data_IF_024621930623
#
_entry.id   IF_024621930623
#
_cell.length_a   1.000
_cell.length_b   1.000
_cell.length_c   1.000
_cell.angle_alpha   90.00
_cell.angle_beta   90.00
_cell.angle_gamma   90.00
#
_symmetry.space_group_name_H-M   'P 1'
#
loop_
_entity.id
_entity.type
_entity.pdbx_description
1 polymer ?
#
# COMPACT_ATOMS: atom_id res chain seq x y z
N UNK A 1 32.20 75.31 7.54
CA UNK A 1 31.83 73.71 8.00
C UNK A 1 33.12 72.99 7.93
N UNK A 2 33.44 72.58 9.02
CA UNK A 2 34.66 71.91 8.81
C UNK A 2 34.93 70.39 8.04
N UNK A 3 35.67 70.19 7.38
CA UNK A 3 35.34 69.08 6.25
C UNK A 3 35.16 67.60 6.62
N UNK A 4 36.14 67.55 8.12
CA UNK A 4 36.27 66.38 8.82
C UNK A 4 34.89 66.17 9.61
N UNK A 5 33.89 67.31 9.88
CA UNK A 5 32.54 67.31 10.20
C UNK A 5 31.16 66.75 9.30
N UNK A 6 31.86 66.91 7.87
CA UNK A 6 31.07 66.19 6.85
C UNK A 6 31.32 64.94 6.75
N UNK A 7 32.66 64.66 6.75
CA UNK A 7 33.31 63.10 6.47
C UNK A 7 32.57 62.24 7.94
N UNK A 8 32.18 62.48 9.08
CA UNK A 8 31.74 62.34 9.77
C UNK A 8 30.42 61.97 9.24
N UNK A 9 29.56 62.89 9.40
CA UNK A 9 28.51 62.81 8.72
C UNK A 9 28.14 61.92 8.35
N UNK A 10 28.54 61.49 6.66
CA UNK A 10 28.62 60.63 5.81
C UNK A 10 29.15 59.33 6.17
N UNK A 11 29.87 58.88 7.20
CA UNK A 11 30.15 57.88 8.08
C UNK A 11 29.06 57.54 8.63
N UNK A 12 28.53 58.08 9.24
CA UNK A 12 27.23 58.07 10.08
C UNK A 12 25.94 57.59 9.28
N UNK A 13 26.01 58.30 7.94
CA UNK A 13 24.84 57.68 7.70
C UNK A 13 24.64 56.45 6.68
N UNK A 14 26.23 56.32 6.31
CA UNK A 14 26.63 54.58 5.61
C UNK A 14 26.16 54.46 6.26
N UNK A 15 26.47 53.89 7.77
CA UNK A 15 26.11 52.95 9.13
C UNK A 15 25.05 52.68 9.07
N UNK A 16 24.55 53.38 8.87
CA UNK A 16 22.68 53.59 9.29
C UNK A 16 22.13 53.21 8.37
N UNK A 17 22.43 53.31 7.29
CA UNK A 17 22.04 52.76 5.87
C UNK A 17 22.29 51.33 5.90
N UNK A 18 23.49 51.00 6.22
CA UNK A 18 24.26 49.22 6.49
C UNK A 18 23.20 48.48 7.22
N UNK A 19 22.59 49.31 8.35
CA UNK A 19 21.94 48.46 9.37
C UNK A 19 20.32 48.12 9.00
N UNK A 20 19.79 49.47 8.32
CA UNK A 20 18.65 49.28 7.83
C UNK A 20 18.59 48.37 6.93
N UNK A 21 19.33 48.14 5.90
CA UNK A 21 19.42 46.72 5.04
C UNK A 21 19.98 45.61 5.49
N UNK A 22 20.87 45.49 6.18
CA UNK A 22 21.06 44.01 7.16
C UNK A 22 19.45 44.07 7.71
N UNK A 23 19.05 45.16 8.41
CA UNK A 23 17.51 44.72 8.86
C UNK A 23 16.64 44.34 8.09
N UNK A 24 16.13 44.62 7.11
CA UNK A 24 15.16 44.76 6.11
C UNK A 24 15.67 42.99 5.24
N UNK A 25 17.28 43.20 5.29
CA UNK A 25 17.63 41.77 4.75
C UNK A 25 16.95 40.57 5.99
N UNK A 26 17.05 40.66 6.96
CA UNK A 26 16.63 39.78 7.89
C UNK A 26 15.51 39.70 8.02
N UNK A 27 14.93 40.85 7.85
CA UNK A 27 13.10 40.66 8.03
C UNK A 27 12.25 40.47 7.00
N UNK A 28 13.19 40.22 5.50
CA UNK A 28 12.92 40.34 4.30
C UNK A 28 11.78 38.72 4.20
N UNK A 29 10.56 38.14 5.22
CA UNK A 29 9.96 36.95 4.42
C UNK A 29 9.44 37.52 3.06
N UNK A 30 10.04 36.61 1.61
CA UNK A 30 9.29 36.66 0.58
C UNK A 30 7.71 36.62 1.12
N UNK A 31 6.44 37.55 0.93
CA UNK A 31 5.58 37.26 0.38
C UNK A 31 4.83 35.78 -0.54
N UNK A 32 5.11 35.03 -0.24
CA UNK A 32 4.65 34.06 -1.14
C UNK A 32 3.04 34.34 -1.14
N UNK A 33 3.05 35.13 -2.16
CA UNK A 33 1.33 34.90 -2.53
C UNK A 33 1.11 33.40 -2.68
N UNK A 34 0.18 32.91 -1.66
CA UNK A 34 -0.58 31.93 -2.14
C UNK A 34 -1.09 31.84 -3.17
N UNK A 35 -0.44 31.40 -4.15
CA UNK A 35 -1.40 31.41 -5.60
C UNK A 35 -2.27 30.86 -5.28
N UNK A 36 -3.62 31.31 -5.23
CA UNK A 36 -4.71 30.50 -5.38
C UNK A 36 -4.87 29.46 -6.17
N UNK A 37 -5.00 28.21 -5.88
CA UNK A 37 -5.36 27.10 -6.71
C UNK A 37 -5.75 26.63 -7.36
N UNK A 38 -7.03 27.61 -7.40
CA UNK A 38 -7.93 27.99 -8.71
C UNK A 38 -7.66 27.91 -9.99
N UNK A 39 -6.39 28.04 -10.48
CA UNK A 39 -6.18 28.40 -11.53
C UNK A 39 -3.92 27.11 -12.07
N UNK A 40 -4.71 25.81 -11.60
CA UNK A 40 -3.83 24.87 -11.55
C UNK A 40 -4.11 24.56 -12.86
N UNK A 41 -3.77 24.52 -13.74
CA UNK A 41 -3.83 23.64 -14.85
C UNK A 41 -3.90 22.48 -14.61
N UNK A 42 -5.37 21.89 -15.14
CA UNK A 42 -5.89 20.47 -14.39
C UNK A 42 -5.22 19.43 -15.58
N UNK A 43 -4.10 19.34 -15.61
CA UNK A 43 -3.63 18.46 -16.74
C UNK A 43 -3.28 17.38 -15.29
N UNK A 44 -4.13 15.97 -16.31
CA UNK A 44 -4.29 15.00 -15.55
C UNK A 44 -3.72 13.58 -16.36
N UNK A 45 -2.27 13.36 -15.52
CA UNK A 45 -2.08 11.94 -16.14
C UNK A 45 -2.59 10.64 -16.63
N UNK A 46 -3.93 10.63 -15.41
CA UNK A 46 -5.21 9.61 -15.91
C UNK A 46 -6.36 10.20 -15.69
N UNK A 47 -7.41 9.53 -15.26
CA UNK A 47 -8.59 9.35 -15.28
C UNK A 47 -8.65 9.90 -13.25
N UNK A 48 -9.21 10.78 -12.93
CA UNK A 48 -9.66 10.79 -11.54
C UNK A 48 -10.22 9.66 -10.62
N UNK A 49 -10.12 9.11 -9.87
CA UNK A 49 -11.05 8.60 -9.15
C UNK A 49 -12.51 9.07 -8.19
N UNK A 50 -13.31 8.94 -8.28
CA UNK A 50 -14.50 9.85 -7.17
C UNK A 50 -13.84 9.19 -5.99
N UNK A 51 -14.25 10.67 -5.35
CA UNK A 51 -13.66 10.74 -3.92
C UNK A 51 -14.47 9.70 -3.04
N UNK A 52 -16.07 9.34 -3.48
CA UNK A 52 -16.43 8.62 -2.62
C UNK A 52 -16.28 6.67 -3.40
N UNK A 53 -15.39 6.76 -3.86
CA UNK A 53 -15.12 5.78 -4.04
C UNK A 53 -13.25 5.20 -4.09
N UNK A 54 -12.39 6.05 -3.88
CA UNK A 54 -11.30 6.43 -3.60
C UNK A 54 -10.86 5.16 -2.84
N UNK A 55 -11.03 5.37 -1.29
CA UNK A 55 -11.16 4.54 -0.32
C UNK A 55 -11.30 2.75 -0.74
N UNK A 56 -12.19 2.63 -1.50
CA UNK A 56 -12.64 1.15 -1.51
C UNK A 56 -12.06 0.85 -3.08
N UNK A 57 -11.68 1.41 -3.73
CA UNK A 57 -11.00 1.23 -4.61
C UNK A 57 -9.54 1.19 -4.47
N UNK A 58 -8.74 2.02 -3.19
CA UNK A 58 -7.07 1.83 -2.92
C UNK A 58 -6.78 0.58 -2.15
N UNK A 59 -7.98 1.02 -1.29
CA UNK A 59 -7.71 0.36 0.32
C UNK A 59 -8.35 -0.86 -0.18
N UNK A 60 -8.24 -2.29 -0.30
CA UNK A 60 -8.03 -3.75 -0.79
C UNK A 60 -7.43 -4.66 0.18
N UNK A 61 -8.96 -5.57 1.03
CA UNK A 61 -7.88 -6.68 1.72
C UNK A 61 -7.37 -7.97 0.60
N UNK A 62 -6.68 -8.65 0.40
CA UNK A 62 -6.14 -9.41 -0.28
C UNK A 62 -6.36 -10.66 -0.22
N UNK A 63 -6.67 -11.23 1.20
CA UNK A 63 -6.78 -12.80 1.90
C UNK A 63 -7.91 -12.58 2.09
N UNK A 64 -8.56 -13.86 2.32
CA UNK A 64 -10.08 -14.28 2.86
C UNK A 64 -9.98 -15.63 3.11
N UNK A 65 -10.28 -15.77 4.99
CA UNK A 65 -10.36 -16.88 5.90
C UNK A 65 -11.78 -16.95 6.03
N UNK A 66 -11.75 -18.66 5.91
CA UNK A 66 -13.29 -19.21 7.19
C UNK A 66 -12.41 -20.43 7.62
N UNK A 67 -12.61 -20.20 9.67
CA UNK A 67 -12.20 -21.04 10.17
C UNK A 67 -13.23 -22.05 10.70
N UNK A 68 -13.36 -23.18 10.40
CA UNK A 68 -14.68 -24.31 10.77
C UNK A 68 -14.17 -25.08 11.88
N UNK A 69 -13.15 -24.98 12.25
CA UNK A 69 -12.69 -25.52 14.12
C UNK A 69 -11.55 -26.59 13.73
N UNK A 70 -11.94 -27.11 12.86
CA UNK A 70 -10.97 -28.73 12.33
C UNK A 70 -9.88 -27.96 10.92
N UNK A 71 -10.43 -27.51 10.34
CA UNK A 71 -9.50 -26.76 9.14
C UNK A 71 -9.86 -25.35 8.71
N UNK A 72 -8.77 -24.81 8.31
CA UNK A 72 -9.12 -23.17 7.70
C UNK A 72 -9.07 -23.30 6.44
N UNK A 73 -9.93 -22.61 5.85
CA UNK A 73 -10.11 -22.60 4.29
C UNK A 73 -9.85 -21.06 3.79
N UNK A 74 -9.14 -21.15 2.35
CA UNK A 74 -9.07 -19.38 2.43
C UNK A 74 -9.09 -19.05 0.87
N UNK A 75 -9.08 -18.51 0.30
CA UNK A 75 -8.91 -17.52 -1.25
C UNK A 75 -8.33 -15.99 -1.13
N UNK A 76 -7.55 -16.08 -2.11
CA UNK A 76 -7.11 -14.58 -2.79
C UNK A 76 -7.62 -13.97 -4.16
N UNK A 77 -8.85 -15.05 -4.11
CA UNK A 77 -9.80 -14.31 -5.41
C UNK A 77 -10.51 -12.98 -5.33
N UNK A 78 -9.79 -12.03 -6.28
CA UNK A 78 -10.62 -10.97 -6.22
C UNK A 78 -12.14 -10.68 -6.01
N UNK A 79 -13.21 -11.43 -6.96
CA UNK A 79 -14.39 -11.77 -6.98
C UNK A 79 -14.66 -12.02 -5.81
N UNK A 80 -14.69 -13.26 -5.17
CA UNK A 80 -14.73 -13.48 -3.84
C UNK A 80 -15.21 -12.50 -2.68
N UNK A 81 -13.39 -11.80 -2.54
CA UNK A 81 -13.33 -10.85 -1.34
C UNK A 81 -14.25 -9.85 -1.75
N UNK A 82 -14.36 -9.33 -2.80
CA UNK A 82 -15.47 -8.05 -3.43
C UNK A 82 -16.46 -8.58 -2.91
N UNK A 83 -17.35 -9.58 -2.94
CA UNK A 83 -18.59 -10.09 -3.12
C UNK A 83 -18.80 -9.55 -1.15
N UNK A 84 -17.80 -10.24 -0.27
CA UNK A 84 -17.81 -10.07 1.21
C UNK A 84 -18.04 -8.60 1.47
N UNK A 85 -16.93 -7.94 0.75
CA UNK A 85 -16.90 -6.35 1.04
C UNK A 85 -18.61 -5.64 0.97
N UNK A 86 -18.74 -5.60 0.09
CA UNK A 86 -19.57 -5.29 -0.92
C UNK A 86 -21.32 -6.07 0.15
N UNK A 87 -21.22 -7.28 0.63
CA UNK A 87 -22.02 -7.82 1.67
C UNK A 87 -21.62 -6.61 3.13
N UNK A 88 -20.78 -6.71 3.03
CA UNK A 88 -20.25 -5.56 4.78
C UNK A 88 -20.85 -4.37 4.40
N UNK A 89 -21.12 -3.70 3.34
CA UNK A 89 -21.00 -2.28 3.16
C UNK A 89 -22.65 -1.99 2.98
N UNK A 90 -23.45 -2.93 3.26
CA UNK A 90 -24.98 -3.07 3.29
C UNK A 90 -25.44 -3.33 4.88
N UNK A 91 -24.36 -3.76 5.71
CA UNK A 91 -24.88 -3.86 7.45
C UNK A 91 -24.37 -2.52 8.16
N UNK A 92 -25.04 -2.05 9.04
CA UNK A 92 -24.73 -1.07 9.85
C UNK A 92 -24.45 -1.41 11.05
N UNK A 93 -22.82 -1.40 11.08
CA UNK A 93 -22.22 -1.39 12.62
C UNK A 93 -22.14 -0.14 13.66
N UNK A 94 -22.49 -0.61 14.76
CA UNK A 94 -22.88 0.07 16.01
C UNK A 94 -22.22 -0.02 16.95
N UNK A 95 -22.26 0.58 17.98
CA UNK A 95 -21.93 0.47 19.81
C UNK A 95 -20.39 -0.22 20.00
N UNK A 96 -19.50 0.65 18.57
CA UNK A 96 -18.38 -0.12 18.83
C UNK A 96 -17.41 0.23 19.75
N UNK A 97 -16.94 -0.89 20.08
CA UNK A 97 -15.71 -0.78 21.63
C UNK A 97 -14.78 -0.75 21.73
N UNK A 98 -13.80 -0.02 22.31
CA UNK A 98 -12.03 -0.52 22.61
C UNK A 98 -12.10 -1.86 23.71
N UNK A 99 -11.32 -3.21 22.99
CA UNK A 99 -11.58 -4.43 23.95
C UNK A 99 -10.05 -4.61 24.45
N UNK A 100 -8.98 -3.70 23.75
CA UNK A 100 -7.42 -4.32 23.52
C UNK A 100 -7.01 -4.08 24.84
N UNK A 101 -7.50 -3.96 25.98
CA UNK A 101 -7.23 -3.75 27.17
C UNK A 101 -7.64 -5.18 28.13
N UNK A 102 -9.10 -5.73 28.04
CA UNK A 102 -9.42 -6.44 28.50
C UNK A 102 -9.87 -7.82 28.06
N UNK A 103 -8.87 -7.95 26.67
CA UNK A 103 -8.20 -9.60 26.16
C UNK A 103 -6.42 -9.30 25.88
N UNK A 104 -6.06 -10.56 26.55
CA UNK A 104 -5.12 -11.18 26.57
C UNK A 104 -4.26 -11.53 25.21
N UNK A 105 -3.35 -11.58 24.28
CA UNK A 105 -2.54 -12.28 23.39
C UNK A 105 -3.78 -13.53 23.02
N UNK A 106 -3.44 -14.80 23.56
CA UNK A 106 -4.38 -15.74 23.48
C UNK A 106 -5.98 -15.47 23.11
N UNK A 107 -6.12 -14.80 23.84
CA UNK A 107 -7.55 -14.45 23.83
C UNK A 107 -8.15 -13.95 22.88
N UNK A 108 -7.51 -12.66 22.06
CA UNK A 108 -7.08 -12.32 20.95
C UNK A 108 -6.88 -13.01 19.48
N UNK A 109 -6.12 -13.76 19.92
CA UNK A 109 -5.54 -15.51 19.20
C UNK A 109 -6.87 -16.24 18.54
N UNK A 110 -7.79 -16.74 20.00
CA UNK A 110 -9.12 -17.49 19.79
C UNK A 110 -10.46 -16.48 19.15
N UNK A 111 -10.10 -15.11 19.26
CA UNK A 111 -11.35 -14.20 18.62
C UNK A 111 -10.97 -14.70 16.95
N UNK A 112 -9.78 -13.54 16.43
CA UNK A 112 -9.41 -14.42 15.19
C UNK A 112 -9.84 -16.02 14.49
N UNK A 113 -8.91 -16.55 15.14
CA UNK A 113 -8.49 -17.88 14.37
C UNK A 113 -9.96 -19.32 14.91
N UNK A 114 -10.74 -18.43 15.87
CA UNK A 114 -11.78 -19.65 16.78
C UNK A 114 -12.65 -19.96 15.44
N UNK A 115 -13.36 -21.37 16.03
CA UNK A 115 -14.26 -21.67 15.36
C UNK A 115 -15.60 -20.96 14.91
N UNK A 116 -15.95 -20.61 13.32
CA UNK A 116 -16.77 -20.27 12.93
C UNK A 116 -16.57 -18.49 12.67
N UNK A 117 -15.42 -18.17 12.19
CA UNK A 117 -14.50 -17.06 12.46
C UNK A 117 -14.52 -17.09 10.47
N UNK A 118 -15.26 -15.72 10.06
CA UNK A 118 -14.31 -15.36 8.75
C UNK A 118 -13.22 -14.15 8.86
N UNK A 119 -11.97 -14.27 8.45
CA UNK A 119 -11.36 -13.60 9.15
C UNK A 119 -10.78 -12.79 6.77
N UNK A 120 -10.39 -11.58 7.06
CA UNK A 120 -10.44 -10.58 6.37
C UNK A 120 -8.84 -9.79 6.55
N UNK A 121 -8.50 -10.33 5.48
CA UNK A 121 -6.87 -10.07 5.92
C UNK A 121 -6.30 -8.45 4.81
N UNK A 122 -5.97 -7.67 5.61
CA UNK A 122 -5.50 -6.13 4.55
C UNK A 122 -3.97 -6.35 4.40
N UNK A 123 -3.32 -5.86 3.94
CA UNK A 123 -1.51 -5.62 3.98
C UNK A 123 -0.87 -5.69 4.66
N UNK A 124 -1.90 -3.92 5.54
CA UNK A 124 -1.08 -2.83 6.54
C UNK A 124 -2.46 -2.77 7.37
N UNK A 125 -1.69 -1.68 8.19
CA UNK A 125 -2.46 -1.24 9.11
C UNK A 125 -3.77 0.00 8.28
N UNK A 126 -4.44 -0.24 8.43
CA UNK A 126 -5.49 0.63 7.68
C UNK A 126 -6.35 1.33 9.31
N UNK A 127 -6.28 3.18 9.16
CA UNK A 127 -7.04 3.62 10.20
C UNK A 127 -8.69 3.71 10.07
N UNK A 128 -9.14 2.86 10.84
CA UNK A 128 -10.30 2.69 11.31
C UNK A 128 -11.42 3.94 10.65
N UNK A 129 -10.96 5.27 10.98
CA UNK A 129 -11.74 6.64 10.24
C UNK A 129 -11.73 6.52 9.00
N UNK A 130 -10.65 6.12 8.39
CA UNK A 130 -10.62 5.95 6.73
C UNK A 130 -11.79 5.19 6.25
N UNK A 131 -11.52 4.17 6.98
CA UNK A 131 -11.97 2.55 6.39
C UNK A 131 -13.63 2.53 6.97
N UNK A 132 -14.11 3.26 7.63
CA UNK A 132 -15.39 4.10 7.87
C UNK A 132 -16.48 4.59 6.72
N UNK A 133 -15.49 5.11 5.77
CA UNK A 133 -16.00 5.83 4.53
C UNK A 133 -16.42 4.67 4.02
N UNK A 134 -16.06 3.23 3.76
CA UNK A 134 -16.18 2.19 2.77
C UNK A 134 -17.38 1.36 3.89
N UNK A 135 -17.49 1.48 4.78
CA UNK A 135 -18.30 0.57 5.87
C UNK A 135 -19.00 1.68 6.87
N UNK A 136 -20.53 1.24 6.68
CA UNK A 136 -21.21 2.32 7.57
C UNK A 136 -20.82 2.00 9.36
N UNK A 137 -20.60 2.55 9.92
CA UNK A 137 -20.62 2.60 11.05
C UNK A 137 -21.23 4.24 11.68
N UNK A 138 -21.96 3.41 12.70
CA UNK A 138 -23.16 4.57 13.07
C UNK A 138 -22.65 5.13 13.90
N UNK A 139 -21.43 5.19 14.37
CA UNK A 139 -20.96 6.20 16.01
C UNK A 139 -20.26 6.91 14.83
N UNK A 140 -20.68 8.62 14.87
CA UNK A 140 -19.80 9.83 14.79
C UNK A 140 -18.35 9.96 15.62
N UNK A 141 -18.05 9.33 16.42
CA UNK A 141 -16.93 9.04 17.18
C UNK A 141 -16.33 7.85 16.54
N UNK A 142 -15.48 7.87 15.95
CA UNK A 142 -14.72 6.40 15.22
C UNK A 142 -13.57 6.58 15.94
N UNK A 143 -13.12 5.28 16.89
CA UNK A 143 -11.88 5.08 17.56
C UNK A 143 -10.80 5.49 16.94
N UNK A 144 -9.77 6.18 17.48
CA UNK A 144 -8.75 6.58 16.90
C UNK A 144 -7.89 4.96 16.58
N UNK A 145 -7.97 4.25 15.96
CA UNK A 145 -7.12 3.02 15.89
C UNK A 145 -7.24 3.14 14.26
N UNK A 146 -6.08 2.06 14.55
CA UNK A 146 -6.46 1.18 12.98
C UNK A 146 -6.60 -0.69 13.45
N UNK A 147 -6.26 -1.25 11.73
CA UNK A 147 -6.48 -2.40 12.27
C UNK A 147 -5.91 -3.25 11.00
N UNK A 148 -5.48 -4.45 10.75
CA UNK A 148 -5.17 -5.38 9.81
C UNK A 148 -6.27 -6.51 9.40
N UNK A 149 -7.00 -6.63 10.27
CA UNK A 149 -8.05 -8.04 9.97
C UNK A 149 -9.20 -7.23 10.58
N UNK A 150 -10.40 -7.54 9.59
CA UNK A 150 -11.83 -7.51 9.87
C UNK A 150 -12.12 -8.81 9.92
N UNK A 151 -12.93 -9.34 11.23
CA UNK A 151 -13.48 -10.74 11.86
C UNK A 151 -14.42 -10.66 12.08
N UNK A 152 -15.58 -11.26 11.28
CA UNK A 152 -17.01 -11.67 11.49
C UNK A 152 -17.28 -13.13 11.87
N UNK A 153 -17.91 -12.75 13.50
CA UNK A 153 -18.06 -13.68 14.35
C UNK A 153 -19.40 -14.38 14.18
N UNK A 154 -19.11 -16.06 13.12
CA UNK A 154 -20.74 -16.76 13.25
C UNK A 154 -21.45 -16.94 13.84
N UNK A 155 -20.67 -17.37 15.09
CA UNK A 155 -21.57 -18.16 16.92
C UNK A 155 -22.44 -17.80 17.15
N UNK A 156 -23.41 -18.12 17.07
CA UNK A 156 -25.21 -17.96 17.87
C UNK A 156 -24.84 -18.23 18.85
N UNK A 157 -25.04 -16.83 19.88
CA UNK A 157 -25.09 -17.02 21.57
C UNK A 157 -26.40 -16.72 22.14
N UNK A 158 -27.64 -16.92 20.72
CA UNK A 158 -28.96 -16.60 21.11
C UNK A 158 -29.17 -14.84 21.37
N UNK A 159 -28.35 -14.22 20.81
CA UNK A 159 -28.49 -12.64 20.86
C UNK A 159 -29.29 -12.02 19.68
N UNK A 160 -30.12 -11.33 19.57
CA UNK A 160 -30.27 -10.23 18.70
C UNK A 160 -29.48 -9.66 17.60
N UNK A 161 -28.35 -9.88 18.00
CA UNK A 161 -27.04 -8.97 17.76
C UNK A 161 -25.70 -9.97 17.71
N UNK A 162 -25.01 -9.96 16.62
CA UNK A 162 -23.67 -10.87 16.91
C UNK A 162 -22.45 -9.50 16.89
N UNK A 163 -21.36 -9.87 16.06
CA UNK A 163 -19.98 -9.09 16.56
C UNK A 163 -19.39 -9.40 15.10
N UNK A 164 -18.83 -7.89 14.86
CA UNK A 164 -17.65 -7.76 13.89
C UNK A 164 -16.54 -7.34 14.18
N UNK A 165 -15.00 -7.62 14.24
CA UNK A 165 -14.35 -7.16 15.02
C UNK A 165 -13.24 -6.54 14.18
N UNK A 166 -12.19 -5.63 14.28
CA UNK A 166 -11.32 -4.83 14.53
C UNK A 166 -10.50 -4.85 14.61
N UNK A 167 -9.37 -5.93 14.14
CA UNK A 167 -8.21 -6.03 14.83
C UNK A 167 -6.72 -5.90 14.19
N UNK A 168 -5.47 -4.83 15.09
CA UNK A 168 -4.65 -4.74 14.78
C UNK A 168 -3.69 -6.62 15.75
N UNK A 169 -3.23 -6.77 14.62
CA UNK A 169 -3.03 -8.31 15.17
C UNK A 169 -0.96 -8.15 14.45
N UNK A 170 0.05 -7.44 15.21
CA UNK A 170 1.05 -7.34 14.94
C UNK A 170 2.39 -7.51 15.99
N UNK A 171 3.43 -7.78 15.81
CA UNK A 171 4.02 -7.77 16.49
C UNK A 171 4.82 -6.96 17.39
N UNK A 172 4.27 -6.93 18.74
CA UNK A 172 4.66 -6.05 19.76
C UNK A 172 3.26 -5.09 19.76
N UNK A 173 2.27 -5.04 18.74
CA UNK A 173 0.83 -4.17 19.09
C UNK A 173 -0.10 -5.02 18.82
N UNK A 174 -0.93 -5.18 19.89
CA UNK A 174 -2.46 -5.53 19.74
C UNK A 174 -3.49 -4.61 19.67
N UNK A 175 -4.76 -4.65 19.44
CA UNK A 175 -5.90 -3.71 19.06
C UNK A 175 -6.83 -4.95 19.04
N UNK A 176 -7.89 -4.41 19.77
CA UNK A 176 -9.24 -5.29 19.30
C UNK A 176 -10.24 -4.94 19.65
N UNK A 177 -11.26 -4.26 18.89
CA UNK A 177 -12.23 -3.42 18.54
C UNK A 177 -13.55 -3.88 18.24
N UNK A 178 -14.41 -4.20 18.49
CA UNK A 178 -16.25 -4.48 18.80
C UNK A 178 -16.97 -3.72 18.21
N UNK A 179 -17.79 -4.64 17.01
CA UNK A 179 -18.74 -3.65 16.77
C UNK A 179 -20.20 -4.46 16.60
N UNK A 180 -20.76 -4.29 16.79
CA UNK A 180 -22.53 -4.90 16.92
C UNK A 180 -22.70 -4.60 15.57
N UNK A 181 -23.56 -6.00 15.12
CA UNK A 181 -24.43 -6.16 13.64
C UNK A 181 -25.66 -6.92 13.96
N UNK A 182 -26.59 -6.54 13.74
CA UNK A 182 -28.24 -7.15 13.34
C UNK A 182 -27.83 -8.71 12.81
N UNK A 183 -28.41 -9.41 14.08
CA UNK A 183 -28.07 -10.85 13.77
C UNK A 183 -28.88 -11.72 12.61
N UNK A 184 -29.64 -11.05 12.15
CA UNK A 184 -30.49 -11.44 10.48
C UNK A 184 -29.52 -11.27 9.70
N UNK A 185 -28.45 -10.21 9.49
CA UNK A 185 -27.32 -9.89 8.53
C UNK A 185 -26.37 -10.59 8.40
N UNK A 186 -26.15 -11.32 9.98
CA UNK A 186 -24.71 -12.50 9.86
C UNK A 186 -25.63 -14.06 9.50
N UNK A 187 -26.92 -13.89 9.61
CA UNK A 187 -27.36 -15.33 9.17
C UNK A 187 -27.33 -15.23 8.18
N UNK A 188 -28.20 -13.73 7.24
CA UNK A 188 -28.00 -14.30 5.55
C UNK A 188 -26.95 -14.42 5.24
N UNK A 189 -25.43 -13.83 5.83
CA UNK A 189 -24.39 -13.97 5.26
C UNK A 189 -23.64 -15.39 5.60
N UNK A 190 -23.70 -15.98 6.70
CA UNK A 190 -23.57 -17.18 7.12
C UNK A 190 -24.11 -18.43 5.69
N UNK A 191 -25.27 -18.43 5.56
CA UNK A 191 -26.04 -18.97 4.61
C UNK A 191 -25.69 -19.24 3.09
N UNK A 192 -25.56 -17.54 2.71
CA UNK A 192 -24.39 -17.51 1.47
C UNK A 192 -23.09 -17.62 1.33
N UNK A 193 -22.35 -17.66 2.52
CA UNK A 193 -20.92 -17.64 2.43
C UNK A 193 -20.25 -19.09 2.54
N UNK A 194 -20.64 -19.94 4.17
CA UNK A 194 -20.13 -20.94 4.54
C UNK A 194 -19.69 -21.95 3.61
N UNK A 195 -21.58 -22.67 2.84
CA UNK A 195 -21.39 -23.67 2.40
C UNK A 195 -20.17 -23.62 0.45
N UNK A 196 -19.88 -22.18 0.41
CA UNK A 196 -19.28 -21.91 -0.71
C UNK A 196 -18.12 -21.93 -0.28
N UNK A 197 -17.75 -21.26 1.12
CA UNK A 197 -16.41 -21.43 1.13
C UNK A 197 -15.86 -22.70 2.00
N UNK A 198 -16.72 -23.52 2.16
CA UNK A 198 -16.28 -24.96 2.47
C UNK A 198 -16.00 -25.94 0.95
N UNK A 199 -16.70 -25.66 0.13
CA UNK A 199 -17.09 -26.10 -0.81
C UNK A 199 -15.58 -26.05 -1.83
N UNK A 200 -15.70 -24.59 -2.01
CA UNK A 200 -14.76 -23.76 -3.29
C UNK A 200 -13.40 -22.94 -3.22
N UNK A 201 -13.00 -22.82 -1.34
CA UNK A 201 -11.95 -22.32 -1.35
C UNK A 201 -10.90 -23.36 -0.37
N UNK A 202 -9.44 -22.96 -1.15
CA UNK A 202 -8.39 -24.11 -1.15
C UNK A 202 -8.43 -24.15 0.66
N UNK A 203 -7.48 -25.08 0.71
CA UNK A 203 -7.47 -25.65 2.49
C UNK A 203 -5.82 -24.97 2.60
N UNK A 204 -5.97 -24.09 3.71
CA UNK A 204 -4.82 -23.47 4.39
C UNK A 204 -4.24 -24.42 5.31
N UNK A 205 -2.65 -24.59 5.78
CA UNK A 205 -1.95 -25.06 6.86
C UNK A 205 -1.96 -23.60 7.91
N UNK A 206 -1.76 -23.72 9.14
CA UNK A 206 -1.50 -23.03 10.19
C UNK A 206 -0.52 -23.01 10.48
N UNK A 207 0.93 -21.73 10.54
CA UNK A 207 2.04 -21.74 10.62
C UNK A 207 2.19 -20.72 11.77
N UNK A 208 2.38 -20.99 13.52
CA UNK A 208 2.77 -19.94 14.23
C UNK A 208 4.24 -19.43 13.55
N UNK A 209 4.34 -18.29 13.33
CA UNK A 209 5.66 -17.61 13.41
C UNK A 209 5.98 -17.00 14.86
N UNK A 210 7.24 -17.50 15.54
CA UNK A 210 7.95 -16.99 16.47
C UNK A 210 7.14 -16.33 18.28
N UNK A 211 5.83 -17.12 18.13
CA UNK A 211 4.95 -17.32 19.20
C UNK A 211 3.89 -15.51 19.12
N UNK A 212 4.12 -14.90 17.93
CA UNK A 212 3.69 -13.73 17.95
C UNK A 212 2.45 -13.67 16.98
N UNK A 213 2.61 -14.37 15.64
CA UNK A 213 1.75 -14.01 14.46
C UNK A 213 1.53 -15.80 14.05
N UNK A 214 0.21 -15.79 13.72
CA UNK A 214 0.11 -17.12 13.18
C UNK A 214 -0.23 -16.37 11.42
N UNK A 215 0.37 -17.30 10.52
CA UNK A 215 0.02 -17.28 9.30
C UNK A 215 -0.51 -18.42 8.76
N UNK A 216 -1.27 -18.23 7.38
CA UNK A 216 -1.51 -19.00 6.94
C UNK A 216 -1.48 -19.64 5.47
N UNK A 217 -1.04 -20.68 5.38
CA UNK A 217 -0.51 -21.03 3.19
C UNK A 217 -1.13 -22.09 3.03
N UNK A 218 -1.40 -21.81 1.80
CA UNK A 218 -2.09 -23.12 0.82
C UNK A 218 -1.32 -24.10 1.39
N UNK A 219 -2.02 -25.59 1.84
CA UNK A 219 -1.93 -27.11 1.61
C UNK A 219 -1.10 -27.47 0.82
N UNK A 220 -1.95 -27.54 -0.41
CA UNK A 220 -1.51 -27.72 -1.55
C UNK A 220 -0.42 -27.23 -2.65
N UNK A 221 -0.01 -27.65 -3.38
CA UNK A 221 1.02 -26.58 -4.33
C UNK A 221 -0.37 -26.44 -5.34
N UNK A 222 -0.37 -25.26 -6.04
CA UNK A 222 -1.10 -24.59 -6.65
C UNK A 222 -0.69 -24.46 -8.25
N UNK A 223 -1.59 -24.50 -8.75
CA UNK A 223 -1.43 -24.06 -10.42
C UNK A 223 -1.68 -22.31 -10.21
N UNK A 224 -0.93 -21.41 -10.87
CA UNK A 224 -1.02 -20.16 -11.45
C UNK A 224 -0.65 -20.06 -12.63
N UNK A 225 -0.95 -18.44 -13.58
CA UNK A 225 -0.65 -18.33 -14.34
C UNK A 225 -0.47 -17.21 -14.57
N UNK A 226 0.88 -17.42 -15.33
CA UNK A 226 1.88 -16.14 -15.74
C UNK A 226 1.34 -15.13 -16.77
N UNK A 227 1.54 -13.74 -16.61
CA UNK A 227 0.87 -13.19 -17.66
C UNK A 227 1.96 -12.25 -18.45
N UNK A 228 1.67 -12.10 -19.43
CA UNK A 228 2.13 -10.94 -20.33
C UNK A 228 1.48 -9.57 -20.94
N UNK A 229 2.23 -8.33 -20.29
CA UNK A 229 1.00 -7.01 -21.03
C UNK A 229 2.11 -6.31 -21.63
N UNK A 230 1.56 -5.70 -23.07
CA UNK A 230 2.25 -4.28 -23.11
C UNK A 230 2.38 -3.01 -22.53
N UNK A 231 3.07 -2.32 -22.60
CA UNK A 231 3.40 -1.21 -21.26
C UNK A 231 3.37 -0.27 -22.44
N UNK A 232 2.35 0.64 -22.37
CA UNK A 232 2.38 2.02 -22.91
C UNK A 232 3.21 2.93 -21.77
N UNK A 233 3.97 3.87 -22.72
CA UNK A 233 4.91 4.88 -21.58
C UNK A 233 3.98 5.81 -21.97
N UNK A 234 3.50 6.92 -20.55
CA UNK A 234 3.05 8.19 -20.27
C UNK A 234 4.23 9.28 -20.63
N UNK A 235 3.92 10.51 -20.91
CA UNK A 235 5.06 11.29 -20.91
C UNK A 235 5.61 11.94 -19.78
N UNK A 236 7.09 12.25 -19.56
CA UNK A 236 7.46 12.64 -18.27
C UNK A 236 6.59 14.09 -18.43
N UNK A 237 6.65 14.90 -19.03
CA UNK A 237 6.23 16.12 -19.20
C UNK A 237 4.84 16.13 -18.91
N UNK A 238 3.73 15.20 -18.56
CA UNK A 238 2.71 15.30 -17.83
C UNK A 238 2.76 15.57 -16.46
N UNK A 239 3.61 14.66 -16.10
CA UNK A 239 4.53 14.43 -14.25
C UNK A 239 4.75 16.02 -14.15
N UNK A 240 5.43 16.66 -15.13
CA UNK A 240 6.17 17.58 -14.50
C UNK A 240 4.80 18.52 -14.27
N UNK A 241 3.97 18.86 -15.69
CA UNK A 241 2.67 19.73 -15.09
C UNK A 241 1.68 19.58 -14.35
N UNK A 242 2.16 18.09 -13.78
CA UNK A 242 1.37 17.67 -12.39
C UNK A 242 1.53 18.29 -11.11
N UNK A 243 3.16 17.87 -11.29
CA UNK A 243 4.03 17.93 -9.80
C UNK A 243 4.84 18.95 -9.51
N UNK A 244 4.73 20.33 -10.54
CA UNK A 244 5.16 21.29 -10.40
C UNK A 244 4.69 22.37 -9.97
N UNK A 245 4.78 23.38 -9.43
CA UNK A 245 3.62 24.69 -9.28
C UNK A 245 3.74 25.13 -9.69
N UNK A 246 4.88 25.94 -10.92
CA UNK A 246 4.85 26.41 -12.16
C UNK A 246 5.98 25.24 -12.95
N UNK A 247 4.98 24.87 -13.92
CA UNK A 247 5.56 24.22 -14.85
C UNK A 247 6.43 25.03 -15.69
N UNK A 248 6.60 26.18 -16.64
CA UNK A 248 6.95 27.05 -17.48
C UNK A 248 8.09 27.51 -16.71
N UNK A 249 8.25 27.21 -15.55
CA UNK A 249 10.05 27.91 -14.83
C UNK A 249 10.82 26.54 -14.58
N UNK A 250 10.44 25.28 -14.96
CA UNK A 250 10.86 24.62 -15.28
C UNK A 250 12.42 24.22 -16.19
N UNK A 251 13.57 23.80 -16.03
CA UNK A 251 14.13 23.76 -17.12
C UNK A 251 14.61 22.26 -16.88
N UNK A 252 14.27 21.83 -18.39
CA UNK A 252 15.19 20.12 -19.15
C UNK A 252 16.26 20.06 -18.74
N UNK A 253 16.99 19.06 -18.59
CA UNK A 253 18.12 18.18 -18.89
C UNK A 253 18.50 16.88 -18.67
N UNK A 254 19.46 16.29 -19.18
CA UNK A 254 19.61 15.21 -19.32
C UNK A 254 20.53 14.54 -18.38
N UNK A 255 20.50 13.17 -17.84
CA UNK A 255 21.32 12.47 -17.24
C UNK A 255 21.71 11.40 -17.97
N UNK A 256 22.49 10.47 -17.22
CA UNK A 256 22.98 9.28 -18.47
C UNK A 256 21.94 8.15 -17.63
N UNK A 257 21.20 8.45 -17.08
CA UNK A 257 19.65 7.43 -16.94
C UNK A 257 18.60 7.84 -17.89
N UNK A 258 18.60 8.94 -18.26
CA UNK A 258 17.45 9.45 -18.59
C UNK A 258 17.26 11.10 -18.28
N UNK A 259 16.07 11.52 -18.07
CA UNK A 259 15.68 13.35 -18.58
C UNK A 259 15.63 13.82 -16.92
N UNK A 260 16.02 14.78 -16.86
CA UNK A 260 16.27 15.85 -15.39
C UNK A 260 15.09 16.55 -15.52
N UNK A 261 14.49 17.45 -14.98
CA UNK A 261 13.94 18.34 -14.76
C UNK A 261 13.77 19.36 -13.91
N UNK A 262 14.07 20.42 -13.43
CA UNK A 262 14.36 20.97 -11.77
C UNK A 262 13.58 22.52 -11.82
N UNK A 263 13.09 22.97 -11.06
CA UNK A 263 13.06 24.41 -10.86
C UNK A 263 14.28 25.08 -9.43
N UNK A 264 13.54 25.68 -8.72
CA UNK A 264 14.21 26.28 -7.83
C UNK A 264 14.63 25.23 -6.11
N UNK A 265 12.99 24.63 -6.02
CA UNK A 265 12.87 24.09 -4.98
C UNK A 265 12.50 22.48 -5.40
N UNK A 266 11.94 21.76 -6.62
CA UNK A 266 11.79 20.55 -6.69
C UNK A 266 12.79 19.65 -7.75
N UNK A 267 12.65 18.71 -8.13
CA UNK A 267 13.39 18.04 -8.98
C UNK A 267 12.65 16.87 -9.10
N UNK A 268 12.68 16.50 -10.42
CA UNK A 268 12.12 15.23 -11.13
C UNK A 268 12.92 14.67 -12.23
N UNK A 269 13.44 13.40 -11.79
CA UNK A 269 14.48 12.21 -12.78
C UNK A 269 13.70 11.52 -13.19
N UNK A 270 13.87 11.25 -14.36
CA UNK A 270 13.61 9.45 -15.01
C UNK A 270 14.60 8.78 -15.27
N UNK A 271 14.31 7.36 -15.02
CA UNK A 271 15.09 6.10 -15.01
C UNK A 271 14.35 5.46 -16.96
N UNK A 272 15.26 5.45 -17.87
CA UNK A 272 14.59 5.42 -19.32
C UNK A 272 14.62 3.57 -18.98
N UNK A 273 15.32 3.08 -18.29
CA UNK A 273 15.78 1.62 -18.36
C UNK A 273 14.74 0.91 -17.56
N UNK A 274 14.27 1.22 -16.45
CA UNK A 274 12.96 1.05 -15.97
C UNK A 274 12.10 1.46 -15.85
N UNK A 275 11.71 2.54 -16.90
CA UNK A 275 10.48 3.51 -17.19
C UNK A 275 9.99 3.87 -15.16
N UNK A 276 11.04 4.45 -14.65
CA UNK A 276 10.67 4.69 -13.25
C UNK A 276 10.80 6.32 -13.15
N UNK A 277 10.46 7.01 -12.73
CA UNK A 277 10.73 8.47 -12.25
C UNK A 277 10.66 8.73 -10.48
N UNK A 278 11.37 9.51 -10.03
CA UNK A 278 11.56 10.04 -8.81
C UNK A 278 11.34 11.69 -8.72
N UNK A 279 10.21 12.12 -7.84
CA UNK A 279 10.14 13.74 -7.97
C UNK A 279 10.90 13.40 -6.11
N UNK A 280 11.25 15.16 -5.78
CA UNK A 280 11.89 15.39 -4.74
C UNK A 280 11.73 16.79 -4.34
N UNK A 281 11.12 17.14 -3.28
CA UNK A 281 10.66 18.69 -3.00
C UNK A 281 11.78 18.75 -1.57
N UNK A 282 13.40 19.23 -1.74
CA UNK A 282 13.92 19.04 -0.21
C UNK A 282 13.36 20.36 0.31
N UNK A 283 12.38 20.79 -0.18
CA UNK A 283 11.96 22.08 0.94
C UNK A 283 11.14 21.55 2.02
N UNK A 284 10.13 20.78 1.45
CA UNK A 284 9.18 20.13 2.42
C UNK A 284 10.30 19.57 3.42
N UNK A 285 9.98 19.53 4.88
CA UNK A 285 10.36 18.97 5.93
C UNK A 285 10.55 17.74 6.48
N UNK A 286 11.33 17.04 6.59
CA UNK A 286 10.38 15.09 6.89
C UNK A 286 9.91 15.03 8.28
N UNK A 287 9.16 16.31 8.99
CA UNK A 287 8.97 15.81 10.55
C UNK A 287 8.14 14.94 10.35
N UNK A 288 8.61 13.75 11.27
CA UNK A 288 7.48 12.58 11.41
C UNK A 288 6.76 13.17 13.01
N UNK A 289 5.34 12.35 12.97
CA UNK A 289 4.75 12.52 13.72
C UNK A 289 3.34 12.44 12.97
N UNK A 290 2.91 12.68 11.63
CA UNK A 290 1.64 12.68 11.22
C UNK A 290 0.72 11.70 11.76
N UNK A 291 -0.30 11.56 11.89
CA UNK A 291 -1.55 10.28 12.09
C UNK A 291 -1.39 9.65 10.89
N UNK A 292 -1.42 7.94 11.38
CA UNK A 292 -1.64 7.08 10.12
C UNK A 292 -2.69 7.59 9.23
N UNK A 293 -3.99 8.11 9.80
CA UNK A 293 -5.08 8.48 8.86
C UNK A 293 -4.58 9.42 8.02
N UNK A 294 -3.94 10.47 8.62
CA UNK A 294 -3.65 12.02 8.02
C UNK A 294 -2.36 11.65 6.93
N UNK A 295 -1.85 10.77 7.15
CA UNK A 295 -0.73 10.46 6.48
C UNK A 295 -1.29 9.31 5.17
N UNK A 296 -2.19 8.77 5.28
CA UNK A 296 -2.82 7.83 4.15
C UNK A 296 -3.56 8.57 3.59
N UNK A 297 -4.77 9.91 4.04
CA UNK A 297 -5.52 10.45 2.97
C UNK A 297 -4.72 11.44 2.32
N UNK A 298 -3.94 12.16 2.80
CA UNK A 298 -3.22 13.16 2.10
C UNK A 298 -2.02 12.38 1.04
N UNK A 299 -1.93 11.12 1.56
CA UNK A 299 -1.43 10.54 0.14
C UNK A 299 -2.26 10.17 -0.86
N UNK A 300 -3.43 9.64 -0.70
CA UNK A 300 -4.27 9.34 -1.87
C UNK A 300 -4.79 10.13 -2.53
N UNK A 301 -4.89 11.49 -1.56
CA UNK A 301 -5.95 12.49 -2.19
C UNK A 301 -4.71 12.90 -3.30
N UNK A 302 -3.45 13.26 -3.19
CA UNK A 302 -2.19 13.66 -3.89
C UNK A 302 -1.81 12.80 -5.50
N UNK A 303 -2.36 11.53 -4.99
CA UNK A 303 -1.72 10.68 -5.92
C UNK A 303 -3.24 10.88 -6.84
N UNK A 304 -4.79 11.20 -6.57
CA UNK A 304 -5.74 11.41 -6.97
C UNK A 304 -5.64 12.69 -7.90
N UNK A 305 -5.45 13.69 -7.29
CA UNK A 305 -5.14 15.58 -7.96
C UNK A 305 -4.75 15.42 -9.24
N UNK A 306 -3.46 14.54 -9.50
CA UNK A 306 -2.85 14.09 -10.57
C UNK A 306 -3.18 13.27 -11.59
N UNK A 307 -4.55 11.90 -11.37
CA UNK A 307 -4.48 11.09 -12.18
C UNK A 307 -4.12 9.57 -12.10
N UNK A 308 -3.03 9.67 -10.80
CA UNK A 308 -1.88 8.98 -10.90
C UNK A 308 -2.28 7.82 -10.56
N UNK A 309 -3.38 7.45 -10.47
CA UNK A 309 -4.17 5.82 -10.49
C UNK A 309 -4.02 4.76 -11.74
N UNK A 310 -2.80 4.75 -12.38
CA UNK A 310 -2.81 4.18 -13.60
C UNK A 310 -3.25 3.17 -14.02
N UNK A 311 -3.00 2.27 -12.89
CA UNK A 311 -3.31 0.79 -12.85
C UNK A 311 -3.92 0.19 -11.42
N UNK A 312 -3.83 -0.95 -11.40
CA UNK A 312 -4.52 -1.58 -10.43
C UNK A 312 -3.54 -1.79 -9.32
N UNK A 313 -2.64 -0.09 -8.56
CA UNK A 313 -1.98 0.22 -7.64
C UNK A 313 -2.80 0.00 -6.17
N UNK A 314 -2.89 -0.57 -5.27
CA UNK A 314 -3.12 -0.87 -3.68
C UNK A 314 -2.62 -0.81 -2.63
N UNK A 315 -3.27 -0.13 -1.85
CA UNK A 315 -2.40 0.09 -0.17
C UNK A 315 -2.06 -1.24 -0.12
N UNK A 316 -0.73 -1.13 0.34
CA UNK A 316 0.44 -2.05 0.62
C UNK A 316 0.89 -1.87 1.64
N UNK A 317 1.65 -0.81 2.54
CA UNK A 317 2.19 -0.92 3.75
C UNK A 317 2.03 1.02 3.99
N UNK A 318 2.17 1.55 5.29
CA UNK A 318 2.55 2.52 6.14
C UNK A 318 3.53 2.82 7.26
N UNK A 319 4.56 3.52 6.85
CA UNK A 319 5.17 3.62 7.82
C UNK A 319 5.02 5.44 8.63
N UNK A 320 4.11 5.31 9.62
CA UNK A 320 4.01 6.84 10.59
C UNK A 320 5.59 7.66 11.00
N UNK A 321 6.64 6.29 11.07
CA UNK A 321 7.46 6.87 11.53
C UNK A 321 8.60 7.54 10.43
N UNK A 322 8.28 7.06 9.60
CA UNK A 322 9.42 7.58 8.20
C UNK A 322 8.04 8.60 7.32
N UNK A 323 6.64 9.18 8.04
CA UNK A 323 6.37 9.50 7.16
C UNK A 323 5.64 8.95 5.49
N UNK A 324 5.91 7.60 5.57
CA UNK A 324 5.94 6.57 4.07
C UNK A 324 4.78 5.97 4.17
N UNK A 325 4.46 6.08 2.42
CA UNK A 325 3.52 4.99 2.00
C UNK A 325 3.34 4.47 0.78
N UNK A 326 3.33 3.12 0.54
CA UNK A 326 4.10 2.22 -0.44
C UNK A 326 2.24 1.86 -1.32
N UNK A 327 2.11 2.37 -2.02
CA UNK A 327 1.31 1.44 -3.10
C UNK A 327 1.32 0.50 -3.62
N UNK A 328 1.26 -0.75 -4.03
CA UNK A 328 1.99 -1.59 -4.60
C UNK A 328 0.74 -2.08 -5.85
N UNK A 329 1.30 -2.63 -7.10
CA UNK A 329 1.03 -2.99 -8.00
C UNK A 329 0.18 -4.45 -7.93
N UNK A 330 -1.05 -4.45 -7.76
CA UNK A 330 -1.51 -5.99 -7.72
C UNK A 330 -1.98 -6.26 -9.24
N UNK A 331 -1.89 -7.83 -9.38
CA UNK A 331 -2.16 -8.68 -10.11
C UNK A 331 -3.50 -10.18 -10.43
N UNK A 332 -4.19 -10.03 -10.35
CA UNK A 332 -5.46 -11.51 -9.90
C UNK A 332 -5.41 -11.21 -7.93
N UNK A 333 -5.34 -10.29 -7.60
CA UNK A 333 -5.29 -9.79 -6.29
C UNK A 333 -4.05 -10.37 -5.70
N UNK A 334 -2.88 -10.68 -6.51
CA UNK A 334 -1.33 -11.08 -5.56
C UNK A 334 -1.04 -9.52 -6.13
N UNK A 335 0.05 -9.31 -4.76
CA UNK A 335 1.10 -7.96 -4.82
C UNK A 335 1.90 -8.28 -6.21
N UNK A 336 2.49 -7.38 -6.75
CA UNK A 336 3.74 -7.70 -8.05
C UNK A 336 4.68 -7.10 -7.29
N UNK A 337 6.32 -7.34 -7.42
CA UNK A 337 7.11 -7.41 -6.68
C UNK A 337 8.32 -6.77 -7.87
N UNK A 338 9.22 -6.02 -7.88
CA UNK A 338 9.95 -5.60 -8.72
C UNK A 338 11.18 -5.03 -7.82
N UNK A 339 12.61 -5.28 -7.99
CA UNK A 339 13.38 -4.77 -7.55
C UNK A 339 13.65 -3.48 -8.09
N UNK A 340 13.39 -2.89 -8.95
CA UNK A 340 13.69 -1.41 -9.51
C UNK A 340 12.94 -0.22 -9.54
N UNK A 341 11.47 -0.98 -8.67
CA UNK A 341 10.58 0.45 -7.74
C UNK A 341 9.25 0.01 -9.26
N UNK A 342 9.80 -0.76 -10.01
CA UNK A 342 8.39 -0.68 -11.58
C UNK A 342 7.18 -1.15 -10.85
N UNK A 343 7.25 -1.91 -9.92
CA UNK A 343 5.83 -2.16 -9.65
C UNK A 343 4.94 -1.51 -7.81
N UNK A 344 5.37 -0.33 -7.63
CA UNK A 344 4.83 0.44 -6.62
C UNK A 344 4.86 2.46 -7.15
N UNK A 345 4.35 2.72 -6.08
CA UNK A 345 4.01 3.95 -5.90
C UNK A 345 4.85 4.00 -4.41
N UNK A 346 5.85 4.88 -3.94
CA UNK A 346 5.70 5.07 -3.06
C UNK A 346 6.14 6.51 -2.56
N UNK A 347 6.02 7.51 -1.37
CA UNK A 347 5.66 8.34 -1.14
C UNK A 347 6.17 8.77 0.49
N UNK A 348 7.13 9.45 -0.17
CA UNK A 348 7.13 10.46 1.46
C UNK A 348 6.67 11.75 1.77
N UNK A 349 5.83 12.03 2.92
CA UNK A 349 5.50 13.33 3.11
C UNK A 349 6.16 14.12 4.00
N UNK A 350 5.98 15.54 3.60
CA UNK A 350 6.55 16.83 4.23
C UNK A 350 5.55 17.05 4.75
N UNK A 351 5.84 18.24 5.99
CA UNK A 351 4.77 18.90 6.67
C UNK A 351 3.51 19.51 5.83
N UNK A 352 3.45 20.05 4.71
CA UNK A 352 2.30 20.74 4.13
C UNK A 352 2.77 19.81 2.51
N UNK A 353 3.17 19.43 2.12
CA UNK A 353 3.18 18.62 0.43
C UNK A 353 3.97 17.46 0.68
N UNK A 354 4.09 16.83 -0.48
CA UNK A 354 5.20 15.42 -0.61
C UNK A 354 6.52 16.29 -0.84
N UNK A 355 7.39 15.12 0.04
CA UNK A 355 9.13 15.59 -0.13
C UNK A 355 9.34 14.73 -0.97
N UNK A 356 9.01 13.62 -0.93
CA UNK A 356 9.29 12.58 -2.09
C UNK A 356 8.50 11.38 -2.69
N UNK A 357 8.44 11.40 -3.81
CA UNK A 357 7.62 10.55 -4.98
C UNK A 357 7.96 9.84 -5.99
N UNK A 358 8.15 8.49 -5.94
CA UNK A 358 8.52 7.37 -6.70
C UNK A 358 7.47 6.72 -7.60
N UNK A 359 7.28 6.36 -8.90
CA UNK A 359 6.72 5.61 -9.61
C UNK A 359 7.34 5.27 -10.52
N UNK A 360 6.56 4.32 -11.31
CA UNK A 360 6.64 3.74 -12.98
C UNK A 360 5.46 5.19 -13.68
N UNK A 361 6.38 5.50 -14.64
CA UNK A 361 5.70 6.06 -15.69
C UNK A 361 4.84 5.42 -17.14
N UNK A 362 4.56 4.01 -16.84
CA UNK A 362 4.03 3.34 -17.93
C UNK A 362 2.65 2.88 -17.21
N UNK A 363 1.61 2.38 -18.21
CA UNK A 363 0.00 1.97 -17.73
C UNK A 363 0.51 0.65 -18.53
N UNK A 364 -0.30 -0.37 -17.93
CA UNK A 364 -0.13 -1.87 -18.72
C UNK A 364 -1.51 -1.57 -20.00
N UNK A 365 -1.01 -2.22 -20.35
CA UNK A 365 -2.25 -2.00 -21.99
C UNK A 365 -3.45 -3.60 -21.36
N UNK A 366 -4.58 -3.77 -20.95
CA UNK A 366 -5.04 -4.84 -20.94
C UNK A 366 -5.29 -5.82 -21.92
N UNK A 367 -5.79 -4.47 -23.02
CA UNK A 367 -6.68 -5.08 -24.45
C UNK A 367 -5.53 -5.77 -25.23
N UNK A 368 -4.38 -5.88 -24.76
CA UNK A 368 -3.03 -5.90 -25.98
C UNK A 368 -2.79 -7.14 -25.00
N UNK A 369 -3.22 -7.82 -24.12
CA UNK A 369 -2.49 -9.02 -23.46
C UNK A 369 -2.33 -10.13 -24.18
N UNK A 370 -1.08 -10.87 -24.41
CA UNK A 370 -0.90 -11.91 -25.02
C UNK A 370 -1.40 -12.93 -24.06
N UNK A 371 -1.97 -14.39 -24.81
CA UNK A 371 -2.58 -14.94 -23.78
C UNK A 371 -1.83 -15.31 -22.68
N UNK A 372 -2.52 -16.30 -21.53
CA UNK A 372 -1.85 -16.75 -20.82
C UNK A 372 -0.65 -17.30 -21.06
N UNK A 373 0.59 -17.13 -20.90
CA UNK A 373 1.54 -17.50 -21.55
C UNK A 373 2.33 -18.95 -20.88
N UNK A 374 1.85 -19.69 -19.42
CA UNK A 374 2.21 -20.30 -19.03
C UNK A 374 1.39 -20.41 -17.97
N UNK A 375 1.23 -21.94 -17.46
CA UNK A 375 0.74 -22.04 -16.00
C UNK A 375 1.88 -22.99 -15.48
N UNK A 376 2.09 -22.12 -13.95
CA UNK A 376 3.35 -22.38 -13.69
C UNK A 376 2.88 -22.99 -11.68
N UNK A 377 3.60 -24.06 -11.79
CA UNK A 377 3.12 -24.40 -10.37
C UNK A 377 3.93 -24.24 -9.33
N UNK A 378 3.20 -23.81 -7.82
CA UNK A 378 3.82 -23.52 -7.00
C UNK A 378 3.55 -24.30 -5.66
N UNK A 379 5.24 -24.35 -5.20
CA UNK A 379 4.95 -25.71 -4.11
C UNK A 379 3.68 -25.45 -2.86
N UNK A 380 3.60 -26.36 -2.06
CA UNK A 380 3.11 -26.06 -0.88
C UNK A 380 3.47 -25.02 0.18
N UNK A 381 2.93 -24.78 1.02
CA UNK A 381 3.25 -24.13 1.79
C UNK A 381 4.14 -24.66 3.00
N UNK A 382 3.58 -25.82 3.51
CA UNK A 382 4.56 -26.60 3.84
C UNK A 382 6.38 -26.87 3.26
N UNK A 383 6.20 -27.34 1.93
CA UNK A 383 7.15 -27.21 1.23
C UNK A 383 8.17 -25.98 1.08
N UNK A 384 7.76 -24.80 1.69
CA UNK A 384 8.30 -23.28 1.04
C UNK A 384 8.60 -23.27 2.38
N UNK A 385 8.03 -23.64 3.69
CA UNK A 385 8.35 -23.19 5.05
C UNK A 385 9.93 -24.38 5.58
N UNK A 386 9.95 -25.50 4.58
CA UNK A 386 11.16 -26.20 4.68
C UNK A 386 12.02 -25.47 4.10
N UNK A 387 12.03 -25.58 2.95
CA UNK A 387 12.94 -24.50 2.16
C UNK A 387 13.50 -23.08 2.65
N UNK A 388 12.51 -22.52 3.55
CA UNK A 388 13.15 -21.46 4.51
C UNK A 388 13.82 -21.99 5.55
N UNK A 389 13.84 -22.93 6.03
CA UNK A 389 13.99 -23.95 7.25
C UNK A 389 15.87 -24.38 7.18
N UNK A 390 15.32 -24.78 5.65
CA UNK A 390 17.26 -25.21 5.33
C UNK A 390 17.79 -24.29 4.76
N UNK A 391 17.52 -22.98 4.60
CA UNK A 391 18.64 -22.07 3.95
C UNK A 391 19.20 -21.64 5.45
N UNK A 392 20.97 -21.84 5.60
CA UNK A 392 21.94 -21.61 6.47
C UNK A 392 21.61 -19.79 6.51
N UNK A 393 21.10 -19.09 5.88
CA UNK A 393 21.34 -17.20 5.77
C UNK A 393 20.08 -16.47 6.59
N UNK A 394 18.78 -17.44 6.78
CA UNK A 394 17.74 -17.59 7.01
C UNK A 394 17.25 -17.86 8.70
N UNK A 395 16.93 -16.99 9.00
CA UNK A 395 16.58 -17.46 10.54
C UNK A 395 15.30 -17.11 10.66
N UNK A 396 14.85 -18.48 10.74
CA UNK A 396 12.95 -18.38 10.91
C UNK A 396 12.31 -17.35 12.12
N UNK A 397 12.77 -16.83 13.21
CA UNK A 397 12.71 -15.89 14.20
C UNK A 397 12.44 -14.73 13.40
N UNK A 398 13.03 -13.84 12.21
CA UNK A 398 13.33 -13.01 11.82
C UNK A 398 12.38 -13.33 10.15
N UNK A 399 11.53 -14.21 10.02
CA UNK A 399 10.36 -14.16 9.36
C UNK A 399 9.33 -13.78 9.42
N UNK A 400 8.72 -12.29 8.77
CA UNK A 400 7.33 -11.88 9.17
C UNK A 400 6.26 -12.52 8.54
N UNK A 401 6.16 -12.26 7.29
CA UNK A 401 5.33 -13.34 6.45
C UNK A 401 5.41 -14.04 5.26
N UNK A 402 4.85 -14.89 4.91
CA UNK A 402 5.06 -15.47 3.93
C UNK A 402 3.58 -15.36 2.95
N UNK A 403 4.25 -14.94 1.52
CA UNK A 403 2.77 -15.16 0.58
C UNK A 403 3.25 -15.39 -0.69
N UNK A 404 2.20 -15.74 -1.63
CA UNK A 404 2.44 -15.40 -3.16
C UNK A 404 2.23 -14.04 -3.42
N UNK A 405 2.83 -14.19 -4.42
CA UNK A 405 2.77 -12.79 -5.39
C UNK A 405 3.38 -12.69 -7.22
N UNK A 406 3.66 -12.04 -8.01
CA UNK A 406 4.10 -11.56 -8.93
C UNK A 406 5.23 -11.19 -9.08
N UNK A 407 6.10 -11.78 -9.82
CA UNK A 407 7.82 -11.37 -10.25
C UNK A 407 7.62 -10.32 -11.72
N UNK A 408 7.73 -9.08 -11.40
CA UNK A 408 7.71 -8.48 -12.37
C UNK A 408 8.94 -8.01 -13.14
N UNK A 409 8.81 -8.62 -14.40
CA UNK A 409 10.58 -8.87 -15.21
C UNK A 409 10.18 -8.04 -16.59
N UNK A 410 10.93 -7.06 -17.07
CA UNK A 410 10.68 -6.85 -18.54
C UNK A 410 11.14 -8.49 -19.32
N UNK A 411 10.45 -8.51 -20.96
CA UNK A 411 10.80 -9.82 -21.48
C UNK A 411 12.51 -9.45 -22.03
N UNK A 412 13.08 -10.52 -21.98
CA UNK A 412 14.65 -10.38 -22.48
C UNK A 412 14.45 -10.62 -23.61
N UNK A 413 13.80 -10.19 -24.45
CA UNK A 413 13.96 -9.89 -26.35
C UNK A 413 14.04 -8.76 -26.47
N UNK A 414 14.79 -8.21 -26.99
CA UNK A 414 15.40 -6.74 -27.45
C UNK A 414 14.13 -6.19 -28.46
N UNK A 415 13.36 -6.72 -29.07
CA UNK A 415 12.61 -6.34 -29.93
C UNK A 415 10.69 -6.43 -29.04
N UNK A 416 11.38 -6.91 -28.05
CA UNK A 416 10.05 -7.08 -27.18
C UNK A 416 9.94 -6.76 -25.79
N UNK A 417 10.88 -4.91 -25.98
CA UNK A 417 11.48 -4.10 -24.28
C UNK A 417 9.84 -3.37 -23.66
N UNK A 418 8.85 -4.33 -24.78
CA UNK A 418 7.69 -3.53 -24.40
C UNK A 418 7.26 -3.62 -23.60
N UNK A 419 7.23 -5.15 -23.52
CA UNK A 419 6.09 -6.60 -22.76
C UNK A 419 7.00 -6.83 -21.13
N UNK A 420 5.96 -6.44 -20.23
CA UNK A 420 6.36 -6.57 -19.12
C UNK A 420 5.43 -8.13 -18.66
N UNK A 421 6.82 -9.07 -18.41
CA UNK A 421 6.47 -10.24 -17.92
C UNK A 421 6.05 -10.81 -16.22
N UNK A 422 4.97 -11.29 -15.95
CA UNK A 422 4.80 -11.62 -14.48
C UNK A 422 4.84 -12.83 -14.19
N UNK A 423 5.27 -13.33 -13.58
CA UNK A 423 5.48 -14.99 -12.91
C UNK A 423 5.11 -15.06 -11.91
N UNK A 424 4.33 -15.90 -11.33
CA UNK A 424 3.95 -16.63 -9.94
C UNK A 424 5.19 -16.65 -9.09
N UNK A 425 5.32 -16.17 -8.18
CA UNK A 425 6.32 -16.29 -6.92
C UNK A 425 6.62 -16.66 -5.65
N UNK A 426 7.09 -17.39 -4.88
CA UNK A 426 6.91 -17.48 -3.18
C UNK A 426 7.69 -15.75 -2.89
N UNK A 427 7.10 -15.28 -1.68
CA UNK A 427 7.93 -14.06 -0.98
C UNK A 427 7.95 -14.38 0.23
N UNK A 428 8.86 -14.09 1.11
CA UNK A 428 8.44 -13.94 2.56
C UNK A 428 9.43 -12.95 2.97
N UNK A 429 8.59 -11.84 4.14
CA UNK A 429 8.99 -10.89 5.15
C UNK A 429 10.21 -11.00 6.19
N UNK A 430 11.22 -10.77 5.55
CA UNK A 430 12.46 -10.75 6.52
C UNK A 430 12.82 -9.46 6.71
N UNK A 431 13.12 -8.99 8.37
CA UNK A 431 13.52 -8.02 8.60
C UNK A 431 13.22 -6.37 8.28
N UNK A 432 11.78 -6.75 7.65
CA UNK A 432 10.80 -5.45 7.33
C UNK A 432 11.06 -5.74 5.38
N UNK A 433 11.48 -6.45 5.00
CA UNK A 433 12.01 -5.90 3.62
C UNK A 433 11.41 -7.45 2.86
N UNK A 434 10.39 -7.41 1.52
CA UNK A 434 10.11 -8.51 0.98
C UNK A 434 10.91 -8.96 -0.06
N UNK A 435 11.48 -10.33 0.26
CA UNK A 435 12.30 -11.17 -0.58
C UNK A 435 11.61 -12.46 -1.09
N UNK A 436 12.47 -12.88 -2.39
CA UNK A 436 11.61 -13.17 -3.44
C UNK A 436 12.37 -14.92 -2.75
N UNK A 437 11.75 -16.32 -2.78
CA UNK A 437 12.39 -17.29 -2.41
C UNK A 437 12.97 -17.53 -3.84
N UNK A 438 13.97 -18.08 -3.90
CA UNK A 438 14.02 -18.66 -5.41
C UNK A 438 13.95 -20.07 -5.07
N UNK A 439 12.92 -20.38 -6.15
CA UNK A 439 12.48 -22.07 -6.60
C UNK A 439 14.01 -22.94 -7.08
N UNK A 440 14.64 -23.25 -6.95
CA UNK A 440 15.55 -24.05 -7.54
C UNK A 440 14.48 -24.79 -9.12
N UNK A 441 14.74 -24.72 -10.32
CA UNK A 441 14.42 -25.24 -10.94
C UNK A 441 14.54 -26.57 -10.93
N UNK A 442 13.55 -27.48 -10.54
CA UNK A 442 13.90 -29.26 -10.08
C UNK A 442 14.10 -29.89 -11.83
N UNK A 443 14.93 -29.38 -12.63
CA UNK A 443 15.32 -30.43 -13.45
C UNK A 443 15.42 -31.62 -12.76
N UNK A 444 14.74 -32.32 -12.77
CA UNK A 444 14.93 -34.23 -12.99
C UNK A 444 14.76 -34.62 -11.46
N UNK A 445 13.10 -34.63 -11.34
CA UNK A 445 12.94 -35.55 -10.11
C UNK A 445 11.73 -36.06 -11.06
N UNK A 446 12.69 -37.36 -12.47
CA UNK A 446 11.29 -38.20 -12.66
C UNK A 446 10.94 -39.29 -11.71
N UNK A 447 9.71 -38.66 -11.25
CA UNK A 447 8.90 -40.06 -10.68
C UNK A 447 8.55 -40.95 -11.67
N UNK A 448 9.85 -41.74 -11.72
CA UNK A 448 9.53 -43.21 -12.23
C UNK A 448 8.69 -44.50 -11.14
N UNK A 449 7.70 -44.18 -12.37
CA UNK A 449 6.69 -45.26 -11.97
C UNK A 449 7.42 -46.66 -12.48
N UNK A 450 7.51 -47.61 -11.11
CA UNK A 450 7.68 -49.29 -11.36
C UNK A 450 6.10 -49.20 -10.73
#
# INVERSE_FOLDING_TARGET
>A
MNYEKIKSIILTLLVCISIFLTFNLWTYQPGYDTINSDEAYDVSVGDKIPENELNSIVIKPFKLFYHSGNKTVGTSDEFEINKVIEQLRTWTLFDMKDLSREYNMSEIKSVIHGEQKVEIVFPDNVPISIYSQVLKLEEKNTLNGSFNRIIIDLNNNGSDTGSVYFVLYEEGEKKLYESRVNRASLEAFEKSFVQKAVYNFDEYIEQPLNNKKTIFLPKNAEDYISYRYYSDLDSPEEYVQALFSDPNSVDKGFTEQGEKYTNVYSLLKTNKEHNTLSYVNPSEEKNGGSSATELLQKSMEFVNDHGGWTDQYQFFSISPLENKIVYRLFMQNYPVFNDNGMAEISQILGEESINEYNRPYFKLDYDLSFESVDEVQLPSGATVLYLLAKDDTIDLKYVEDVIVGYKMTRDSNESNRKFLVFEPSWYYKYDGNWLRLPLEEQEGLGIGLE
#
